data_IF_450111084440
#
_entry.id   IF_450111084440
#
_cell.length_a   1.000
_cell.length_b   1.000
_cell.length_c   1.000
_cell.angle_alpha   90.00
_cell.angle_beta   90.00
_cell.angle_gamma   90.00
#
_symmetry.space_group_name_H-M   'P 1'
#
loop_
_entity.id
_entity.type
_entity.pdbx_description
1 polymer ?
#
# COMPACT_ATOMS: atom_id res chain seq x y z
N UNK A 1 -11.16 6.02 14.72
CA UNK A 1 -10.27 7.00 16.03
C UNK A 1 -8.96 7.69 15.53
N UNK A 2 -9.31 8.28 16.50
CA UNK A 2 -7.98 9.43 16.65
C UNK A 2 -6.59 9.20 16.40
N UNK A 3 -6.48 7.80 17.11
CA UNK A 3 -4.89 7.16 17.15
C UNK A 3 -4.60 6.63 15.55
N UNK A 4 -5.56 6.21 14.96
CA UNK A 4 -5.33 5.48 13.24
C UNK A 4 -5.15 6.48 12.53
N UNK A 5 -5.64 7.80 12.39
CA UNK A 5 -5.49 9.00 11.66
C UNK A 5 -4.09 9.63 12.16
N UNK A 6 -4.14 10.21 13.62
CA UNK A 6 -3.11 11.11 13.69
C UNK A 6 -1.50 10.76 14.23
N UNK A 7 -1.72 9.16 15.22
CA UNK A 7 -0.76 9.41 15.69
C UNK A 7 0.18 7.64 15.43
N UNK A 8 -0.48 6.83 14.51
CA UNK A 8 -0.20 5.58 14.43
C UNK A 8 0.93 5.66 13.14
N UNK A 9 2.13 4.91 13.76
CA UNK A 9 3.43 5.35 13.04
C UNK A 9 3.58 4.28 11.38
N UNK A 10 2.84 3.39 11.39
CA UNK A 10 2.07 2.85 10.62
C UNK A 10 1.10 3.84 8.95
N UNK A 11 0.22 4.89 9.92
CA UNK A 11 -0.66 5.86 9.06
C UNK A 11 0.44 7.01 8.45
N UNK A 12 1.26 7.20 9.49
CA UNK A 12 2.67 8.07 9.00
C UNK A 12 3.23 7.48 7.65
N UNK A 13 3.69 6.74 8.07
CA UNK A 13 4.81 5.59 6.76
C UNK A 13 3.81 5.29 5.87
N UNK A 14 2.63 4.92 5.88
CA UNK A 14 1.44 4.72 4.57
C UNK A 14 1.52 6.25 3.67
N UNK A 15 1.25 7.31 4.70
CA UNK A 15 1.32 8.99 3.92
C UNK A 15 1.98 9.33 3.28
N UNK A 16 2.97 8.75 4.20
CA UNK A 16 4.32 8.95 3.03
C UNK A 16 4.49 8.69 1.97
N UNK A 17 4.43 7.49 2.12
CA UNK A 17 4.11 6.26 0.80
C UNK A 17 3.26 6.75 -0.27
N UNK A 18 1.79 7.19 -0.26
CA UNK A 18 0.88 7.83 -0.85
C UNK A 18 0.96 9.31 -1.14
N UNK A 19 1.87 10.19 -0.45
CA UNK A 19 2.88 11.10 -0.94
C UNK A 19 3.92 11.15 -2.18
N UNK A 20 4.84 9.99 -2.85
CA UNK A 20 5.79 9.77 -3.26
C UNK A 20 5.54 9.08 -4.25
N UNK A 21 4.42 8.36 -3.83
CA UNK A 21 3.66 7.29 -4.77
C UNK A 21 3.55 7.81 -6.44
N UNK A 22 3.84 6.84 -7.16
CA UNK A 22 3.61 7.45 -8.74
C UNK A 22 2.25 7.56 -9.18
N UNK A 23 1.52 6.77 -8.35
CA UNK A 23 0.27 7.03 -8.58
C UNK A 23 -0.89 7.83 -8.05
N UNK A 24 -1.24 9.47 -8.91
CA UNK A 24 -2.37 10.44 -8.55
C UNK A 24 -3.10 10.25 -9.12
N UNK A 25 -4.33 10.87 -8.33
CA UNK A 25 -5.53 11.66 -9.23
C UNK A 25 -5.42 12.86 -9.80
N UNK A 26 -5.69 13.18 -10.98
CA UNK A 26 -5.73 14.55 -11.35
C UNK A 26 -6.97 14.62 -12.06
N UNK A 27 -7.36 16.35 -12.16
CA UNK A 27 -8.71 16.62 -11.80
C UNK A 27 -8.03 17.58 -13.24
N UNK A 28 -8.90 17.54 -13.95
CA UNK A 28 -9.01 18.34 -15.82
C UNK A 28 -10.45 19.50 -15.21
N UNK A 29 -9.80 20.91 -14.83
CA UNK A 29 -10.22 21.81 -14.16
C UNK A 29 -11.35 22.26 -15.12
N UNK A 30 -11.16 22.21 -16.91
CA UNK A 30 -12.24 22.90 -17.68
C UNK A 30 -13.32 21.81 -17.87
N UNK A 31 -13.20 20.31 -17.66
CA UNK A 31 -14.68 19.00 -17.64
C UNK A 31 -15.38 19.19 -16.20
N UNK A 32 -14.75 19.83 -15.43
CA UNK A 32 -15.29 19.98 -14.09
C UNK A 32 -16.77 20.52 -13.74
N UNK A 33 -17.81 20.25 -13.74
CA UNK A 33 -19.00 20.78 -13.52
C UNK A 33 -19.26 21.56 -11.88
N UNK A 34 -18.02 21.18 -10.66
CA UNK A 34 -18.25 21.55 -9.75
C UNK A 34 -19.21 20.90 -8.83
N UNK A 35 -19.83 19.83 -9.08
CA UNK A 35 -20.89 19.03 -8.48
C UNK A 35 -20.90 18.44 -6.80
N UNK A 36 -19.44 18.43 -6.80
CA UNK A 36 -18.59 18.01 -5.64
C UNK A 36 -18.99 16.62 -4.76
N UNK A 37 -19.72 15.64 -5.98
CA UNK A 37 -19.88 14.31 -5.98
C UNK A 37 -18.21 13.98 -4.84
N UNK A 38 -17.41 13.68 -5.85
CA UNK A 38 -15.85 13.80 -5.53
C UNK A 38 -15.65 13.66 -4.10
N UNK A 39 -16.06 14.55 -3.17
CA UNK A 39 -15.48 15.12 -2.01
C UNK A 39 -16.80 14.17 -0.92
N UNK A 40 -18.05 14.44 -1.38
CA UNK A 40 -18.74 13.51 -0.54
C UNK A 40 -18.47 11.63 -0.32
N UNK A 41 -18.05 11.31 -1.46
CA UNK A 41 -17.85 9.59 -1.49
C UNK A 41 -16.30 9.28 -0.56
N UNK A 42 -15.45 10.79 -1.09
CA UNK A 42 -14.06 10.26 -0.52
C UNK A 42 -13.77 9.84 1.47
N UNK A 43 -13.56 8.95 1.36
CA UNK A 43 -13.57 8.05 2.62
C UNK A 43 -12.60 8.65 3.44
N UNK A 44 -11.39 9.42 3.31
CA UNK A 44 -10.44 9.99 4.01
C UNK A 44 -11.12 11.48 3.94
N UNK A 45 -11.89 12.03 3.24
CA UNK A 45 -12.37 13.30 3.41
C UNK A 45 -12.08 14.70 2.71
N UNK A 46 -11.14 13.80 2.08
CA UNK A 46 -10.41 15.22 1.13
C UNK A 46 -11.31 15.87 0.44
N UNK A 47 -10.90 17.15 0.47
CA UNK A 47 -11.56 18.06 -0.59
C UNK A 47 -11.19 18.44 -2.54
N UNK A 48 -11.53 16.95 -2.57
CA UNK A 48 -11.21 16.50 -3.91
C UNK A 48 -11.63 17.24 -5.25
N UNK A 49 -12.66 18.12 -4.95
CA UNK A 49 -13.46 18.99 -5.74
C UNK A 49 -12.58 20.46 -5.97
N UNK A 50 -11.70 20.71 -4.83
CA UNK A 50 -11.10 22.13 -4.38
C UNK A 50 -9.46 21.71 -5.25
N UNK A 51 -8.91 20.45 -5.58
CA UNK A 51 -8.05 20.36 -5.88
C UNK A 51 -7.49 19.73 -7.07
N UNK A 52 -6.57 20.29 -8.39
CA UNK A 52 -5.91 20.31 -9.16
C UNK A 52 -5.79 18.63 -9.26
N UNK A 53 -4.77 18.41 -8.36
CA UNK A 53 -4.10 17.05 -8.31
C UNK A 53 -4.03 16.96 -6.41
N UNK A 54 -4.61 15.39 -6.42
CA UNK A 54 -4.52 14.90 -5.04
C UNK A 54 -3.75 14.26 -4.52
N UNK A 55 -3.05 15.12 -3.52
CA UNK A 55 -1.36 14.93 -3.26
C UNK A 55 -1.73 15.22 -1.56
N UNK A 56 -2.08 14.27 -0.96
CA UNK A 56 -2.52 14.46 0.49
C UNK A 56 -1.96 12.71 0.98
N UNK A 57 -1.95 13.26 2.27
CA UNK A 57 -0.84 11.83 3.26
C UNK A 57 -2.20 10.58 3.18
N UNK A 58 -4.02 11.07 3.54
CA UNK A 58 -4.68 10.38 4.05
C UNK A 58 -5.06 9.68 2.40
N UNK A 59 -4.93 10.06 1.35
CA UNK A 59 -5.28 9.06 -0.30
C UNK A 59 -4.56 8.01 0.16
N UNK A 60 -5.53 7.02 -0.11
CA UNK A 60 -5.46 5.42 0.00
C UNK A 60 -5.48 4.88 -1.66
N UNK A 61 -5.58 6.21 -2.28
CA UNK A 61 -5.70 5.76 -4.12
C UNK A 61 -6.97 4.65 -4.34
N UNK A 62 -8.10 4.92 -3.36
CA UNK A 62 -9.03 4.13 -3.61
C UNK A 62 -9.80 4.12 -5.23
N UNK A 63 -9.57 5.59 -5.33
CA UNK A 63 -10.32 5.53 -6.97
C UNK A 63 -11.72 6.01 -7.26
N UNK A 64 -12.68 5.77 -5.72
CA UNK A 64 -14.14 6.15 -5.68
C UNK A 64 -14.32 7.79 -5.97
N UNK A 65 -13.62 8.35 -5.88
CA UNK A 65 -14.22 9.90 -6.46
C UNK A 65 -13.87 10.24 -8.33
N UNK A 66 -12.90 8.71 -8.63
CA UNK A 66 -13.08 8.73 -10.00
C UNK A 66 -14.65 7.96 -10.75
N UNK A 67 -15.09 6.94 -9.91
CA UNK A 67 -16.08 6.28 -10.15
C UNK A 67 -17.37 6.84 -10.76
N UNK A 68 -17.57 7.73 -9.39
CA UNK A 68 -18.52 8.66 -8.95
C UNK A 68 -18.56 10.07 -10.16
N UNK A 69 -17.60 10.00 -10.95
CA UNK A 69 -17.76 11.67 -11.41
C UNK A 69 -18.72 11.35 -12.99
N UNK A 70 -19.42 12.60 -12.79
CA UNK A 70 -20.29 12.34 -14.00
C UNK A 70 -19.89 12.86 -15.31
N UNK A 71 -18.88 13.43 -15.60
CA UNK A 71 -17.70 13.52 -16.78
C UNK A 71 -16.82 12.77 -17.11
N UNK A 72 -16.97 12.37 -17.55
CA UNK A 72 -15.79 10.96 -18.47
C UNK A 72 -14.56 12.19 -18.44
N UNK A 73 -13.32 11.41 -17.62
CA UNK A 73 -12.14 11.92 -18.08
C UNK A 73 -11.73 13.04 -17.24
N UNK A 74 -12.71 13.66 -16.76
CA UNK A 74 -12.79 14.81 -15.65
C UNK A 74 -11.74 14.28 -13.93
N UNK A 75 -12.19 13.44 -13.57
CA UNK A 75 -10.49 13.02 -12.70
C UNK A 75 -10.17 11.37 -13.91
N UNK A 76 -8.90 11.43 -13.61
CA UNK A 76 -8.16 10.32 -13.89
C UNK A 76 -6.82 9.91 -13.08
N UNK A 77 -6.59 8.70 -12.77
CA UNK A 77 -5.43 8.16 -12.25
C UNK A 77 -3.86 8.49 -13.49
N UNK A 78 -3.27 9.52 -12.81
CA UNK A 78 -1.96 9.72 -13.66
C UNK A 78 -1.21 9.10 -13.11
N UNK A 79 -0.05 8.70 -14.09
CA UNK A 79 1.14 8.10 -13.14
C UNK A 79 2.11 9.52 -13.34
N UNK A 80 2.53 9.78 -12.20
CA UNK A 80 4.13 10.84 -11.82
C UNK A 80 5.00 10.39 -12.96
N UNK A 81 5.86 11.46 -12.87
CA UNK A 81 6.71 11.71 -14.11
C UNK A 81 8.18 10.65 -14.07
N UNK A 82 8.28 10.00 -12.93
CA UNK A 82 9.05 8.80 -12.88
C UNK A 82 8.58 7.64 -13.85
N UNK A 83 9.29 7.56 -15.46
CA UNK A 83 8.89 6.68 -16.22
C UNK A 83 10.09 5.43 -15.71
N UNK A 84 9.50 4.23 -14.66
CA UNK A 84 10.83 3.29 -14.50
C UNK A 84 10.35 2.07 -15.80
N UNK A 85 11.57 1.99 -16.80
CA UNK A 85 11.09 0.62 -17.21
C UNK A 85 10.87 -0.08 -17.07
N UNK A 86 8.89 -0.52 -17.30
CA UNK A 86 8.53 -1.79 -16.72
C UNK A 86 9.25 -2.81 -16.78
N UNK A 87 10.69 -3.17 -17.58
CA UNK A 87 11.32 -4.56 -17.55
C UNK A 87 12.42 -4.65 -16.27
N UNK A 88 12.64 -3.27 -16.13
CA UNK A 88 13.48 -3.19 -14.84
C UNK A 88 13.79 -3.30 -13.59
N UNK A 89 12.43 -2.95 -13.17
CA UNK A 89 11.60 -2.68 -11.74
C UNK A 89 11.61 -4.03 -11.26
N UNK A 90 10.55 -5.17 -11.90
CA UNK A 90 10.76 -6.33 -11.69
C UNK A 90 11.76 -7.04 -11.67
N UNK A 91 13.09 -7.00 -12.39
CA UNK A 91 14.07 -7.70 -12.62
C UNK A 91 14.87 -7.02 -11.39
N UNK A 92 15.18 -5.73 -10.87
CA UNK A 92 15.80 -5.13 -9.62
C UNK A 92 15.37 -6.12 -8.87
N UNK A 93 14.01 -6.16 -8.33
CA UNK A 93 13.63 -6.81 -7.54
C UNK A 93 13.70 -7.97 -6.98
N UNK A 94 13.83 -9.23 -8.40
CA UNK A 94 14.55 -10.07 -8.57
C UNK A 94 15.42 -10.42 -7.88
N UNK A 95 16.94 -9.25 -8.27
CA UNK A 95 17.77 -9.57 -7.75
C UNK A 95 18.23 -8.78 -6.39
N UNK A 96 17.21 -7.98 -6.07
CA UNK A 96 17.80 -7.79 -4.70
C UNK A 96 17.34 -8.58 -3.74
N UNK A 97 15.94 -9.31 -4.00
CA UNK A 97 15.64 -10.86 -3.12
C UNK A 97 17.18 -11.58 -3.32
N UNK A 98 17.34 -12.22 -4.41
CA UNK A 98 18.36 -13.20 -4.41
C UNK A 98 19.26 -12.55 -3.84
N UNK A 99 19.85 -11.27 -3.55
CA UNK A 99 21.38 -11.18 -3.54
C UNK A 99 21.10 -11.11 -1.37
N UNK A 100 19.70 -10.93 -1.06
CA UNK A 100 19.35 -10.80 0.31
C UNK A 100 19.36 -12.38 0.46
N UNK A 101 18.91 -13.34 -0.01
CA UNK A 101 18.96 -14.73 0.31
C UNK A 101 20.21 -15.05 0.18
N UNK A 102 20.85 -14.99 -0.95
CA UNK A 102 22.53 -15.22 -0.98
C UNK A 102 23.29 -14.98 0.67
N UNK A 103 23.02 -13.56 0.96
CA UNK A 103 23.44 -13.04 1.91
C UNK A 103 23.24 -13.59 2.93
N UNK A 104 22.10 -13.62 3.25
CA UNK A 104 21.41 -14.84 4.67
C UNK A 104 22.29 -16.24 4.11
N UNK A 105 22.12 -16.84 3.73
CA UNK A 105 23.39 -17.92 3.93
C UNK A 105 24.46 -18.06 4.06
N UNK A 106 25.03 -16.91 3.41
CA UNK A 106 26.73 -16.82 3.47
C UNK A 106 26.63 -16.10 5.22
N UNK A 107 25.64 -15.63 5.98
CA UNK A 107 25.98 -15.22 7.11
C UNK A 107 25.38 -16.14 8.23
N UNK A 108 24.76 -17.37 7.42
CA UNK A 108 24.33 -18.62 8.70
C UNK A 108 22.75 -17.99 9.41
N UNK A 109 22.13 -16.68 8.49
CA UNK A 109 21.22 -16.51 9.32
C UNK A 109 20.08 -17.12 8.22
N UNK A 110 19.70 -17.82 7.70
CA UNK A 110 19.00 -18.69 7.22
C UNK A 110 19.11 -20.16 7.58
N UNK A 111 19.84 -20.62 8.51
CA UNK A 111 19.75 -21.50 9.00
C UNK A 111 18.92 -21.68 10.48
N UNK A 112 17.82 -22.71 10.78
CA UNK A 112 17.04 -21.71 11.70
C UNK A 112 18.07 -22.88 13.00
N UNK A 113 17.56 -22.16 14.39
CA UNK A 113 18.61 -22.36 15.50
C UNK A 113 17.99 -23.65 15.96
N UNK A 114 16.48 -24.05 15.36
CA UNK A 114 16.19 -25.15 15.78
C UNK A 114 16.12 -26.75 15.56
N UNK A 115 17.33 -27.43 16.10
CA UNK A 115 17.25 -28.53 15.29
C UNK A 115 15.72 -29.49 15.69
N UNK A 116 16.20 -30.63 14.61
CA UNK A 116 14.80 -31.32 14.05
C UNK A 116 14.54 -32.26 14.53
N UNK A 117 15.21 -32.74 15.88
CA UNK A 117 14.27 -33.20 17.14
C UNK A 117 13.85 -32.88 18.38
N UNK A 118 14.09 -31.40 18.26
CA UNK A 118 13.00 -30.45 18.97
C UNK A 118 11.72 -30.17 18.42
N UNK A 119 12.08 -29.64 16.96
CA UNK A 119 10.80 -29.60 16.23
C UNK A 119 10.10 -30.78 15.93
N UNK A 120 10.00 -31.85 15.91
CA UNK A 120 9.86 -33.38 15.96
C UNK A 120 8.72 -33.70 17.33
N UNK A 121 9.61 -33.01 18.44
CA UNK A 121 9.56 -33.43 19.94
C UNK A 121 7.77 -32.79 20.13
N UNK A 122 7.53 -31.17 19.66
CA UNK A 122 7.09 -30.23 19.80
C UNK A 122 5.72 -30.69 18.40
N UNK A 123 5.92 -30.91 17.59
CA UNK A 123 4.82 -31.66 16.46
C UNK A 123 4.02 -32.61 17.44
N UNK A 124 4.99 -33.76 17.99
CA UNK A 124 4.25 -34.83 18.71
C UNK A 124 3.60 -34.35 20.13
N UNK A 125 3.37 -33.42 20.36
CA UNK A 125 2.92 -32.67 21.40
C UNK A 125 1.79 -31.46 21.22
N UNK A 126 1.76 -31.30 19.57
CA UNK A 126 0.90 -29.99 19.44
C UNK A 126 -0.58 -30.25 19.10
N UNK A 127 -1.69 -31.66 19.36
CA UNK A 127 -2.55 -31.67 19.48
C UNK A 127 -2.84 -31.64 21.20
N UNK A 128 -2.12 -31.57 22.34
CA UNK A 128 -2.45 -31.29 23.36
C UNK A 128 -2.70 -29.78 23.67
N UNK A 129 -2.37 -28.87 22.88
CA UNK A 129 -2.22 -27.73 23.39
C UNK A 129 -3.50 -27.32 22.18
N UNK A 130 -4.13 -27.86 21.48
CA UNK A 130 -4.84 -27.57 20.68
C UNK A 130 -5.92 -26.92 21.85
N UNK A 131 -6.72 -25.44 21.58
CA UNK A 131 -7.67 -24.29 22.47
C UNK A 131 -8.96 -25.67 22.57
N UNK A 132 -9.50 -25.10 23.61
CA UNK A 132 -10.71 -25.89 24.06
C UNK A 132 -12.00 -25.15 22.66
N UNK A 133 -12.16 -25.53 22.33
CA UNK A 133 -13.23 -25.52 20.94
C UNK A 133 -14.25 -25.45 21.48
N UNK A 134 -14.84 -24.04 21.56
CA UNK A 134 -16.34 -23.55 22.38
C UNK A 134 -17.21 -23.35 20.94
#
# INVERSE_FOLDING_TARGET
NFWCRYLCPYGALLGLLAMIGPLRIVRDEEKCISCKRCRRVCPAGIPVDKRQSVWDPDCIGCEECVSVCPKEGCLLPRLGPYRLNPLWVPLLAVALFEVAWLVAMATGHWETMVPIDIFKRFYAVMESFAHPSY
#
